data_IF_113033904461
#
_entry.id   IF_113033904461
#
_cell.length_a   1.000
_cell.length_b   1.000
_cell.length_c   1.000
_cell.angle_alpha   90.00
_cell.angle_beta   90.00
_cell.angle_gamma   90.00
#
_symmetry.space_group_name_H-M   'P 1'
#
loop_
_entity.id
_entity.type
_entity.pdbx_description
1 polymer ?
#
# COMPACT_ATOMS: atom_id res chain seq x y z
N UNK A 1 -38.78 17.19 12.11
CA UNK A 1 -38.17 16.82 13.26
C UNK A 1 -37.27 15.58 12.86
N UNK A 2 -36.51 15.56 11.82
CA UNK A 2 -35.68 14.33 11.31
C UNK A 2 -34.18 15.25 11.31
N UNK A 3 -34.09 15.92 10.62
CA UNK A 3 -32.24 16.93 11.23
C UNK A 3 -32.09 16.65 12.04
N UNK A 4 -31.51 16.62 13.43
CA UNK A 4 -30.96 16.18 14.11
C UNK A 4 -29.85 15.21 13.93
N UNK A 5 -31.45 13.96 13.68
CA UNK A 5 -30.42 12.36 13.21
C UNK A 5 -30.13 12.29 12.47
N UNK A 6 -30.10 12.95 11.46
CA UNK A 6 -28.93 12.83 10.09
C UNK A 6 -27.73 13.81 10.33
N UNK A 7 -27.76 15.06 11.14
CA UNK A 7 -26.24 15.29 11.73
C UNK A 7 -25.77 14.47 12.98
N UNK A 8 -26.57 13.59 13.57
CA UNK A 8 -25.80 12.88 14.67
C UNK A 8 -25.01 11.53 13.88
N UNK A 9 -25.81 11.14 13.00
CA UNK A 9 -25.57 10.27 11.89
C UNK A 9 -23.85 10.39 11.13
N UNK A 10 -24.22 11.63 10.70
CA UNK A 10 -23.13 12.09 9.66
C UNK A 10 -21.72 12.11 11.39
N UNK A 11 -22.27 13.11 12.36
CA UNK A 11 -20.69 12.86 13.44
C UNK A 11 -20.66 11.39 13.71
N UNK A 12 -21.05 10.45 13.46
CA UNK A 12 -21.12 9.34 13.86
C UNK A 12 -19.98 8.71 13.14
N UNK A 13 -20.45 8.83 11.33
CA UNK A 13 -19.19 8.66 10.65
C UNK A 13 -18.03 9.33 10.61
N UNK A 14 -17.84 10.57 11.03
CA UNK A 14 -17.11 11.43 10.93
C UNK A 14 -15.83 10.95 12.17
N UNK A 15 -16.68 10.82 13.18
CA UNK A 15 -15.79 10.00 14.62
C UNK A 15 -15.09 8.77 14.45
N UNK A 16 -15.98 7.93 13.37
CA UNK A 16 -15.42 6.22 13.01
C UNK A 16 -13.40 6.43 11.41
N UNK A 17 -14.02 7.69 10.98
CA UNK A 17 -12.90 8.22 10.15
C UNK A 17 -11.78 8.79 10.48
N UNK A 18 -12.10 9.34 12.41
CA UNK A 18 -10.86 9.98 13.05
C UNK A 18 -9.78 8.49 13.01
N UNK A 19 -8.55 9.04 12.67
CA UNK A 19 -7.39 7.88 12.73
C UNK A 19 -7.53 8.36 13.91
N UNK A 20 -7.50 7.79 14.78
CA UNK A 20 -7.43 7.31 16.34
C UNK A 20 -6.13 6.62 15.67
N UNK A 21 -5.06 7.37 16.55
CA UNK A 21 -3.72 7.59 16.48
C UNK A 21 -3.32 5.75 16.83
N UNK A 22 -3.43 5.09 15.56
CA UNK A 22 -3.21 3.92 15.36
C UNK A 22 -1.64 4.06 16.03
N UNK A 23 -1.05 3.93 17.27
CA UNK A 23 0.11 3.57 17.63
C UNK A 23 1.02 2.97 16.81
N UNK A 24 2.54 3.81 16.58
CA UNK A 24 2.93 3.04 15.78
C UNK A 24 3.89 1.91 16.51
N UNK A 25 3.46 0.89 16.38
CA UNK A 25 3.55 -0.09 16.82
C UNK A 25 4.77 -0.72 15.95
N UNK A 26 6.37 -0.31 16.80
CA UNK A 26 7.34 -0.36 16.84
C UNK A 26 7.71 -1.61 15.97
N UNK A 27 7.86 -2.73 15.52
CA UNK A 27 8.46 -3.79 15.38
C UNK A 27 7.84 -4.80 16.43
N UNK A 28 6.81 -5.52 16.19
CA UNK A 28 6.20 -6.70 17.06
C UNK A 28 6.57 -7.54 15.75
N UNK A 29 7.66 -8.36 16.62
CA UNK A 29 7.80 -9.71 16.06
C UNK A 29 6.58 -10.33 15.93
N UNK A 30 5.80 -10.70 15.19
CA UNK A 30 4.86 -11.62 15.09
C UNK A 30 4.93 -12.67 13.78
N UNK A 31 5.26 -13.74 14.10
CA UNK A 31 5.52 -14.83 12.96
C UNK A 31 4.87 -14.77 11.79
N UNK A 32 5.81 -14.46 10.45
CA UNK A 32 6.25 -15.28 9.41
C UNK A 32 5.85 -14.22 8.07
N UNK A 33 7.17 -14.17 7.94
CA UNK A 33 7.74 -13.73 6.40
C UNK A 33 7.40 -12.39 5.87
N UNK A 34 5.97 -11.63 6.39
CA UNK A 34 5.23 -10.99 5.70
C UNK A 34 5.76 -9.35 5.83
N UNK A 35 6.50 -8.89 6.74
CA UNK A 35 7.13 -7.70 7.52
C UNK A 35 8.36 -7.65 7.66
N UNK A 36 9.02 -8.29 6.79
CA UNK A 36 10.65 -7.90 6.81
C UNK A 36 11.03 -6.95 5.81
N UNK A 37 11.98 -6.26 6.22
CA UNK A 37 12.64 -4.83 5.27
C UNK A 37 11.40 -3.86 5.32
N UNK A 38 10.12 -3.93 5.97
CA UNK A 38 9.49 -2.83 5.76
C UNK A 38 9.54 -2.10 7.09
N UNK A 39 9.29 -0.57 6.71
CA UNK A 39 9.49 0.51 7.85
C UNK A 39 8.02 0.54 8.50
N UNK A 40 7.11 0.70 7.35
CA UNK A 40 5.82 0.75 8.10
C UNK A 40 4.93 -0.42 7.34
N UNK A 41 4.33 -1.12 8.26
CA UNK A 41 3.64 -2.53 8.43
C UNK A 41 2.42 -2.71 8.88
N UNK A 42 1.39 -2.94 8.27
CA UNK A 42 0.22 -3.38 8.62
C UNK A 42 -0.41 -4.73 8.76
N UNK A 43 -1.13 -5.14 9.51
CA UNK A 43 -1.49 -6.75 9.35
C UNK A 43 -2.51 -6.95 8.39
N UNK A 44 -3.40 -6.44 7.83
CA UNK A 44 -4.65 -6.07 7.16
C UNK A 44 -3.79 -5.69 5.65
N UNK A 45 -2.74 -4.78 5.13
CA UNK A 45 -2.92 -4.60 3.60
C UNK A 45 -1.08 -5.15 3.88
N UNK A 46 -0.39 -5.51 4.80
CA UNK A 46 0.77 -5.72 4.78
C UNK A 46 1.87 -4.41 4.74
N UNK A 47 2.71 -4.19 4.00
CA UNK A 47 3.72 -3.41 4.06
C UNK A 47 3.44 -1.97 3.25
N UNK A 48 3.30 -0.89 3.81
CA UNK A 48 3.14 0.30 2.49
C UNK A 48 4.32 1.34 2.42
N UNK A 49 5.76 1.00 3.31
CA UNK A 49 7.02 1.50 2.83
C UNK A 49 7.92 0.78 3.21
N UNK A 50 8.79 0.02 2.20
CA UNK A 50 10.25 -0.46 2.47
C UNK A 50 11.38 0.38 2.71
N UNK A 51 12.15 -0.20 3.01
CA UNK A 51 13.22 0.14 3.50
C UNK A 51 14.19 0.65 1.57
N UNK A 52 14.99 1.77 1.49
CA UNK A 52 15.12 2.54 0.33
C UNK A 52 16.00 1.43 -0.60
N UNK A 53 16.82 0.40 -0.06
CA UNK A 53 16.97 -1.22 -1.23
C UNK A 53 16.50 -1.80 -1.33
N UNK A 54 15.10 -1.92 -1.26
CA UNK A 54 14.15 -2.77 -1.78
C UNK A 54 12.87 -2.30 -2.52
N UNK A 55 12.08 -2.79 -2.87
CA UNK A 55 11.26 -2.58 -4.27
C UNK A 55 9.84 -3.06 -2.98
N UNK A 56 9.16 -2.40 -3.28
CA UNK A 56 7.57 -2.61 -2.84
C UNK A 56 6.77 -3.45 -3.56
N UNK A 57 6.38 -4.44 -3.52
CA UNK A 57 5.40 -4.98 -4.47
C UNK A 57 3.99 -5.34 -3.95
N UNK A 58 2.79 -4.76 -4.50
CA UNK A 58 1.89 -4.80 -4.30
C UNK A 58 1.16 -6.43 -4.41
N UNK A 59 0.40 -6.93 -4.37
CA UNK A 59 0.04 -8.38 -4.83
C UNK A 59 -1.86 -7.94 -4.50
N UNK A 60 -2.58 -8.49 -5.01
CA UNK A 60 -4.23 -8.29 -5.37
C UNK A 60 -4.82 -9.43 -5.09
N UNK A 61 -5.61 -9.65 -4.20
CA UNK A 61 -6.34 -10.70 -4.09
C UNK A 61 -7.78 -10.30 -3.52
N UNK A 62 -8.57 -10.63 -5.19
CA UNK A 62 -9.61 -10.48 -4.93
C UNK A 62 -9.74 -8.43 -4.49
N UNK A 63 -10.57 -8.02 -3.64
CA UNK A 63 -10.22 -6.49 -3.15
C UNK A 63 -9.74 -6.40 -2.61
N UNK A 64 -8.20 -7.48 -1.46
CA UNK A 64 -7.47 -6.77 -1.15
C UNK A 64 -6.49 -6.62 -1.47
N UNK A 65 -5.61 -5.51 -0.85
CA UNK A 65 -3.88 -5.74 -1.45
C UNK A 65 -3.10 -5.44 -0.14
N UNK A 66 -2.03 -6.58 -0.68
CA UNK A 66 -1.29 -6.76 0.30
C UNK A 66 0.10 -6.20 -0.33
N UNK A 67 1.03 -6.02 0.11
CA UNK A 67 2.46 -4.99 0.43
C UNK A 67 3.14 -6.06 0.97
N UNK A 68 4.28 -5.96 -0.03
CA UNK A 68 5.88 -6.84 0.46
C UNK A 68 7.08 -6.12 0.09
N UNK A 69 7.81 -6.52 0.68
CA UNK A 69 9.06 -5.59 0.34
C UNK A 69 9.54 -6.94 -0.47
N UNK A 70 10.45 -6.79 -1.48
CA UNK A 70 11.63 -7.58 -2.48
C UNK A 70 12.73 -7.28 -2.39
N UNK A 71 13.59 -7.60 -3.21
CA UNK A 71 15.03 -7.21 -3.63
C UNK A 71 14.61 -6.94 -4.84
N UNK A 72 14.23 -7.97 -5.90
CA UNK A 72 13.79 -8.01 -7.05
C UNK A 72 12.28 -8.57 -7.27
N UNK A 73 11.62 -7.68 -8.57
CA UNK A 73 10.55 -7.50 -9.22
C UNK A 73 10.19 -9.20 -9.54
N UNK A 74 8.75 -9.47 -9.33
CA UNK A 74 8.32 -11.03 -10.14
C UNK A 74 8.63 -10.47 -11.57
N UNK A 75 8.12 -11.93 -11.99
CA UNK A 75 8.24 -12.19 -13.21
C UNK A 75 6.61 -11.67 -13.64
N UNK A 76 7.00 -10.55 -15.28
CA UNK A 76 5.61 -9.30 -15.48
C UNK A 76 5.90 -8.33 -14.64
N UNK A 77 6.75 -7.94 -14.04
CA UNK A 77 6.87 -6.63 -13.13
C UNK A 77 8.28 -5.91 -13.57
N UNK A 78 9.11 -4.64 -13.41
CA UNK A 78 9.72 -4.16 -13.39
C UNK A 78 10.00 -3.13 -12.48
N UNK A 79 10.96 -2.93 -11.76
CA UNK A 79 11.22 -2.35 -10.78
C UNK A 79 11.57 -0.93 -10.71
N UNK A 80 10.67 0.25 -10.53
CA UNK A 80 10.90 1.73 -10.99
C UNK A 80 11.17 2.15 -9.37
N UNK A 81 12.87 3.19 -9.59
CA UNK A 81 13.08 3.82 -8.38
C UNK A 81 12.19 5.21 -8.47
N UNK A 82 11.68 5.41 -7.40
CA UNK A 82 11.13 6.47 -6.89
C UNK A 82 11.80 7.47 -5.53
N UNK A 83 11.84 8.83 -5.69
CA UNK A 83 11.67 9.61 -4.48
C UNK A 83 11.70 9.34 -3.15
N UNK A 84 10.53 8.70 -3.62
CA UNK A 84 10.25 8.25 -1.70
C UNK A 84 10.00 6.65 -1.12
N UNK A 85 9.89 5.88 -2.48
CA UNK A 85 9.90 4.37 -2.32
C UNK A 85 10.26 3.41 -3.29
N UNK A 86 11.11 3.26 -4.17
CA UNK A 86 11.05 1.88 -5.15
C UNK A 86 9.86 1.05 -5.18
N UNK A 87 9.33 0.96 -6.42
CA UNK A 87 7.83 0.05 -6.65
C UNK A 87 8.04 -1.32 -7.80
N UNK A 88 7.52 -2.21 -7.74
CA UNK A 88 7.44 -3.16 -8.49
C UNK A 88 6.06 -2.63 -9.80
N UNK A 89 6.14 -2.45 -11.06
CA UNK A 89 5.30 -1.87 -11.89
C UNK A 89 5.05 -3.56 -12.70
N UNK A 90 3.56 -3.21 -12.92
CA UNK A 90 3.16 -4.59 -13.72
C UNK A 90 3.65 -3.67 -15.38
N UNK A 91 3.88 -5.05 -16.13
CA UNK A 91 4.15 -4.39 -17.46
C UNK A 91 3.62 -4.27 -18.30
N UNK A 92 2.13 -4.89 -17.54
CA UNK A 92 0.79 -4.52 -18.54
C UNK A 92 0.06 -3.46 -18.31
N UNK A 93 0.36 -2.61 -17.46
CA UNK A 93 0.48 -1.21 -17.21
C UNK A 93 1.08 0.10 -17.93
N UNK A 94 2.07 -0.18 -18.74
CA UNK A 94 2.91 0.46 -19.46
C UNK A 94 1.59 0.57 -20.70
N UNK A 95 1.31 1.76 -21.13
CA UNK A 95 0.42 1.98 -22.44
C UNK A 95 1.47 1.85 -23.40
N UNK A 96 1.57 1.03 -24.64
CA UNK A 96 2.78 0.61 -25.41
C UNK A 96 3.66 1.65 -25.77
N UNK A 97 4.57 0.53 -25.64
CA UNK A 97 5.66 1.63 -25.72
C UNK A 97 5.99 2.21 -26.99
N UNK A 98 5.34 1.86 -28.19
CA UNK A 98 4.62 2.59 -29.74
C UNK A 98 3.88 3.86 -29.81
N UNK A 99 2.94 3.93 -28.27
CA UNK A 99 2.84 5.87 -28.13
C UNK A 99 3.68 6.31 -27.55
N UNK A 100 4.63 6.29 -27.31
CA UNK A 100 5.65 7.11 -26.43
C UNK A 100 6.76 7.29 -27.27
N UNK A 101 6.84 6.70 -28.18
CA UNK A 101 7.69 7.21 -29.28
C UNK A 101 6.86 7.40 -30.88
N UNK A 102 6.18 7.98 -30.56
CA UNK A 102 5.37 8.78 -32.12
C UNK A 102 5.03 10.08 -32.15
N UNK A 103 6.25 10.49 -33.20
CA UNK A 103 6.26 11.66 -33.54
C UNK A 103 5.25 12.64 -34.06
#
# INVERSE_FOLDING_TARGET
MRAPLCLLLLVAHAVDMLPVNRRKKQVGTGLGGNCTGCVICSEENGCSTCQQRLFLFIRREGIRQYGKCVHDCPSGYFGVRGQEVNRCKSTWLLPDPALALGS
#
